data_IF_563731996970
#
_entry.id   IF_563731996970
#
_cell.length_a   1.000
_cell.length_b   1.000
_cell.length_c   1.000
_cell.angle_alpha   90.00
_cell.angle_beta   90.00
_cell.angle_gamma   90.00
#
_symmetry.space_group_name_H-M   'P 1'
#
loop_
_entity.id
_entity.type
_entity.pdbx_description
1 polymer ?
#
# COMPACT_ATOMS: atom_id res chain seq x y z
N UNK A 1 -6.97 53.93 -40.60
CA UNK A 1 -5.96 54.86 -40.39
C UNK A 1 -5.63 54.69 -38.99
N UNK A 2 -4.44 54.70 -38.88
CA UNK A 2 -3.47 55.44 -37.63
C UNK A 2 -4.09 54.52 -36.60
N UNK A 3 -2.90 53.95 -36.51
CA UNK A 3 -1.96 54.12 -34.60
C UNK A 3 -2.08 54.85 -33.46
N UNK A 4 -2.20 53.72 -32.41
CA UNK A 4 -1.24 54.49 -31.52
C UNK A 4 -0.92 53.63 -30.72
N UNK A 5 0.70 53.37 -29.96
CA UNK A 5 1.03 53.22 -29.48
C UNK A 5 0.81 53.40 -28.11
N UNK A 6 1.42 52.52 -27.24
CA UNK A 6 2.17 52.95 -25.61
C UNK A 6 2.18 51.42 -24.65
N UNK A 7 3.08 50.85 -24.68
CA UNK A 7 4.05 51.17 -23.67
C UNK A 7 4.10 50.06 -22.40
N UNK A 8 5.17 49.26 -22.53
CA UNK A 8 5.60 49.14 -20.82
C UNK A 8 5.24 48.71 -19.39
N UNK A 9 4.97 47.41 -19.22
CA UNK A 9 6.00 46.81 -18.39
C UNK A 9 5.59 46.15 -16.96
N UNK A 10 6.12 45.13 -16.59
CA UNK A 10 6.18 44.48 -15.27
C UNK A 10 6.63 43.37 -15.40
N UNK A 11 8.27 43.00 -14.76
CA UNK A 11 9.01 41.83 -14.53
C UNK A 11 8.74 41.75 -13.75
N UNK A 12 7.76 40.45 -12.83
CA UNK A 12 7.65 39.93 -11.41
C UNK A 12 8.69 38.29 -12.14
N UNK A 13 9.36 38.39 -11.23
CA UNK A 13 9.87 36.79 -11.38
C UNK A 13 9.49 35.56 -10.62
N UNK A 14 9.23 34.86 -11.37
CA UNK A 14 9.07 33.52 -10.78
C UNK A 14 10.26 32.91 -9.50
N UNK A 15 10.47 33.10 -8.66
CA UNK A 15 11.34 32.21 -7.81
C UNK A 15 11.07 30.58 -8.28
N UNK A 16 12.29 29.89 -8.74
CA UNK A 16 12.07 28.94 -9.38
C UNK A 16 12.57 28.35 -7.77
N UNK A 17 11.66 27.53 -6.99
CA UNK A 17 11.91 26.84 -5.55
C UNK A 17 12.98 26.09 -6.26
N UNK A 18 14.11 25.39 -5.48
CA UNK A 18 14.51 24.15 -5.28
C UNK A 18 13.75 22.97 -5.13
N UNK A 19 13.69 21.83 -5.99
CA UNK A 19 12.76 21.27 -5.90
C UNK A 19 13.86 19.81 -5.39
N UNK A 20 13.92 20.07 -4.02
CA UNK A 20 14.71 18.92 -3.28
C UNK A 20 13.41 17.64 -3.53
N UNK A 21 14.07 16.94 -4.78
CA UNK A 21 13.57 15.62 -5.17
C UNK A 21 14.81 14.20 -4.09
N UNK A 22 14.33 14.47 -3.26
CA UNK A 22 15.60 13.25 -2.63
C UNK A 22 14.82 12.49 -1.21
N UNK A 23 13.90 11.55 -2.59
CA UNK A 23 13.08 10.21 -2.07
C UNK A 23 12.28 9.78 -2.92
N UNK A 24 12.61 8.08 -2.80
CA UNK A 24 11.52 7.16 -3.82
C UNK A 24 10.18 6.70 -2.63
N UNK A 25 9.27 8.05 -3.51
CA UNK A 25 8.20 8.11 -2.98
C UNK A 25 7.59 6.89 -3.43
N UNK A 26 7.51 5.89 -2.26
CA UNK A 26 6.89 4.47 -3.17
C UNK A 26 5.40 4.46 -3.35
N UNK A 27 4.80 3.88 -4.36
CA UNK A 27 3.16 3.87 -4.99
C UNK A 27 2.33 3.16 -4.34
N UNK A 28 1.46 3.15 -3.66
CA UNK A 28 0.42 2.40 -3.08
C UNK A 28 0.14 1.65 -4.28
N UNK A 29 -0.55 0.52 -3.78
CA UNK A 29 -0.94 -0.60 -4.66
C UNK A 29 -2.29 -0.16 -5.17
N UNK A 30 -2.73 -0.99 -6.23
CA UNK A 30 -4.13 -0.21 -7.21
C UNK A 30 -5.31 -0.42 -6.17
N UNK A 31 -5.38 -0.38 -4.98
CA UNK A 31 -6.60 -0.50 -4.36
C UNK A 31 -5.97 0.34 -2.88
N UNK A 32 -4.95 0.87 -2.73
CA UNK A 32 -4.92 2.17 -1.76
C UNK A 32 -4.26 1.17 -0.82
N UNK A 33 -3.56 0.33 -0.72
CA UNK A 33 -2.86 -0.96 0.52
C UNK A 33 -1.75 -0.95 0.18
N UNK A 34 -1.13 -1.34 1.06
CA UNK A 34 0.87 -1.60 0.78
C UNK A 34 1.15 -2.10 -0.15
N UNK A 35 2.20 -2.27 -1.12
CA UNK A 35 2.56 -3.40 -1.87
C UNK A 35 3.76 -3.81 -0.84
N UNK A 36 3.82 -5.29 -1.34
CA UNK A 36 4.62 -6.40 -1.11
C UNK A 36 5.54 -6.79 -1.93
N UNK A 37 6.57 -6.57 -1.86
CA UNK A 37 7.57 -6.57 -2.64
C UNK A 37 8.77 -7.63 -2.55
N UNK A 38 8.61 -8.51 -2.00
CA UNK A 38 9.51 -9.37 -1.60
C UNK A 38 9.10 -11.01 -1.75
N UNK A 39 7.42 -10.53 -2.37
CA UNK A 39 7.00 -11.82 -2.77
C UNK A 39 6.71 -11.76 -4.55
N UNK A 40 6.81 -12.42 -5.44
CA UNK A 40 6.55 -12.70 -6.76
C UNK A 40 5.27 -13.96 -7.13
N UNK A 41 4.62 -13.17 -7.87
CA UNK A 41 4.22 -12.25 -8.29
C UNK A 41 4.02 -10.93 -6.86
N UNK A 42 4.07 -9.63 -6.83
CA UNK A 42 4.34 -8.88 -5.71
C UNK A 42 2.67 -8.89 -6.03
N UNK A 43 2.56 -8.57 -4.40
CA UNK A 43 1.02 -8.78 -3.96
C UNK A 43 0.62 -7.03 -2.57
N UNK A 44 -0.64 -6.89 -2.88
CA UNK A 44 -1.16 -5.94 -2.26
C UNK A 44 -1.75 -6.43 -0.93
N UNK A 45 -1.37 -5.50 0.04
CA UNK A 45 -2.30 -5.84 1.54
C UNK A 45 -3.49 -4.68 1.66
N UNK A 46 -4.28 -4.91 2.01
CA UNK A 46 -5.37 -4.40 2.01
C UNK A 46 -5.91 -4.49 3.26
N UNK A 47 -6.40 -3.71 4.57
CA UNK A 47 -7.57 -3.46 5.28
C UNK A 47 -8.84 -2.98 4.86
N UNK A 48 -9.69 -4.15 4.87
CA UNK A 48 -11.01 -3.91 4.21
C UNK A 48 -12.02 -2.61 5.33
N UNK A 49 -13.24 -2.08 5.14
CA UNK A 49 -14.02 -1.70 6.12
C UNK A 49 -14.09 -2.09 7.07
N UNK A 50 -14.44 -3.35 6.97
CA UNK A 50 -15.13 -4.64 7.85
C UNK A 50 -13.40 -5.56 8.72
N UNK A 51 -12.44 -4.49 8.77
CA UNK A 51 -11.14 -5.05 8.77
C UNK A 51 -10.70 -6.33 8.62
N UNK A 52 -11.51 -7.04 7.58
CA UNK A 52 -11.05 -7.93 6.91
C UNK A 52 -8.92 -7.68 6.04
N UNK A 53 -8.76 -9.17 5.81
CA UNK A 53 -7.20 -8.34 4.86
C UNK A 53 -7.48 -8.71 3.60
N UNK A 54 -7.71 -8.18 2.32
CA UNK A 54 -7.16 -8.74 1.00
C UNK A 54 -5.93 -8.58 0.84
N UNK A 55 -5.85 -10.07 -0.09
CA UNK A 55 -4.85 -9.61 -0.45
C UNK A 55 -4.87 -10.13 -2.36
N UNK A 56 -4.14 -9.26 -3.55
CA UNK A 56 -4.49 -8.75 -4.00
C UNK A 56 -3.16 -9.01 -5.01
N UNK A 57 -2.68 -10.10 -6.08
CA UNK A 57 -1.62 -10.27 -6.48
C UNK A 57 -1.16 -9.12 -7.92
N UNK A 58 -0.42 -8.54 -7.91
CA UNK A 58 0.12 -7.49 -9.23
C UNK A 58 0.52 -7.95 -9.91
N UNK A 59 0.84 -7.80 -11.32
CA UNK A 59 1.83 -7.75 -12.65
C UNK A 59 2.96 -7.18 -12.46
N UNK A 60 3.53 -7.11 -13.66
CA UNK A 60 4.99 -6.35 -13.46
C UNK A 60 4.65 -4.95 -13.48
N UNK A 61 3.18 -4.64 -14.17
CA UNK A 61 2.95 -3.13 -14.60
C UNK A 61 2.60 -2.52 -13.30
N UNK A 62 2.13 -3.20 -12.00
CA UNK A 62 2.11 -3.31 -10.52
C UNK A 62 0.19 -3.13 -10.97
N UNK A 63 -0.46 -3.73 -11.86
CA UNK A 63 -2.36 -4.22 -12.04
C UNK A 63 -2.44 -5.35 -11.12
N UNK A 64 -3.82 -5.66 -10.51
CA UNK A 64 -3.96 -6.23 -10.25
C UNK A 64 -4.22 -7.61 -11.16
N UNK A 65 -4.02 -8.97 -10.94
CA UNK A 65 -3.82 -10.05 -11.77
C UNK A 65 -4.64 -11.02 -10.82
N UNK A 66 -4.90 -12.20 -11.54
CA UNK A 66 -5.61 -13.57 -10.74
C UNK A 66 -4.06 -14.73 -10.70
N UNK A 67 -3.71 -14.86 -9.39
CA UNK A 67 -3.34 -15.92 -8.91
C UNK A 67 -3.94 -16.73 -8.44
N UNK A 68 -3.44 -17.96 -8.91
CA UNK A 68 -4.02 -19.22 -8.52
C UNK A 68 -3.41 -19.80 -7.68
N UNK A 69 -4.20 -21.03 -6.58
CA UNK A 69 -3.62 -21.89 -5.13
C UNK A 69 -2.52 -21.17 -4.62
N UNK A 70 -2.55 -20.10 -4.51
CA UNK A 70 -1.59 -18.93 -3.49
C UNK A 70 -2.35 -19.96 -2.21
N UNK A 71 -1.02 -19.84 -0.78
CA UNK A 71 -1.41 -20.37 0.40
C UNK A 71 -0.86 -18.92 1.28
N UNK A 72 -2.09 -18.18 1.99
CA UNK A 72 -1.68 -16.90 3.01
C UNK A 72 -2.06 -17.04 3.92
N UNK A 73 -1.19 -17.01 5.04
CA UNK A 73 -1.71 -16.57 6.68
C UNK A 73 -1.21 -15.29 7.15
N UNK A 74 -1.97 -14.62 7.67
CA UNK A 74 -1.30 -13.79 8.79
C UNK A 74 -1.50 -13.99 10.67
N UNK A 75 -0.23 -13.15 11.02
CA UNK A 75 -0.45 -13.68 12.27
C UNK A 75 -0.63 -12.31 12.96
N UNK A 76 -1.56 -12.13 13.58
CA UNK A 76 -1.57 -10.41 14.36
C UNK A 76 -1.95 -10.61 15.82
N UNK A 77 -1.92 -9.31 16.70
CA UNK A 77 -2.38 -9.13 17.84
C UNK A 77 -1.28 -9.53 18.91
N UNK A 78 -1.67 -9.56 20.26
CA UNK A 78 -0.40 -9.82 21.13
C UNK A 78 0.08 -11.25 20.96
N UNK A 79 1.63 -11.06 21.46
CA UNK A 79 2.51 -12.75 20.73
C UNK A 79 1.79 -13.38 21.75
N UNK A 80 1.40 -12.96 23.11
CA UNK A 80 0.67 -14.35 23.92
C UNK A 80 -0.14 -14.92 23.59
N UNK A 81 -1.43 -14.41 23.18
CA UNK A 81 -2.60 -14.27 22.20
C UNK A 81 -2.67 -14.32 21.30
N UNK A 82 -1.99 -14.72 20.02
CA UNK A 82 -1.86 -14.35 19.04
C UNK A 82 -3.24 -14.72 18.00
N UNK A 83 -3.95 -13.83 17.20
CA UNK A 83 -5.00 -14.32 16.05
C UNK A 83 -4.36 -14.52 14.85
N UNK A 84 -4.72 -15.47 14.39
CA UNK A 84 -4.05 -16.25 13.29
C UNK A 84 -5.54 -15.93 11.96
N UNK A 85 -5.35 -15.43 11.49
CA UNK A 85 -6.23 -15.58 9.96
C UNK A 85 -5.89 -16.75 8.43
N UNK A 86 -6.44 -17.11 8.20
CA UNK A 86 -6.79 -17.97 6.88
C UNK A 86 -7.47 -17.27 5.34
N UNK A 87 -6.97 -17.59 4.84
CA UNK A 87 -7.31 -16.60 3.18
C UNK A 87 -8.16 -18.02 2.79
N UNK A 88 -9.52 -17.42 1.43
CA UNK A 88 -9.63 -18.16 0.84
C UNK A 88 -10.21 -16.87 0.08
N UNK A 89 -10.15 -17.68 -1.75
CA UNK A 89 -10.46 -17.00 -3.09
C UNK A 89 -11.59 -16.30 -2.93
N UNK A 90 -11.79 -14.74 -3.42
CA UNK A 90 -12.59 -13.93 -3.24
C UNK A 90 -12.55 -13.18 -4.61
N UNK A 91 -13.45 -13.60 -5.52
CA UNK A 91 -13.02 -13.22 -7.00
C UNK A 91 -11.21 -13.04 -7.48
N UNK A 92 -10.54 -12.27 -7.78
CA UNK A 92 -9.21 -12.44 -8.13
C UNK A 92 -8.12 -11.80 -7.03
N UNK A 93 -9.10 -11.78 -5.95
CA UNK A 93 -8.16 -11.54 -4.89
C UNK A 93 -8.46 -12.85 -3.94
N UNK A 94 -7.40 -12.86 -2.64
CA UNK A 94 -8.09 -13.61 -1.39
C UNK A 94 -8.54 -12.81 -0.43
N UNK A 95 -9.37 -13.41 0.36
CA UNK A 95 -10.29 -12.57 1.42
C UNK A 95 -9.76 -13.35 2.78
N UNK A 96 -9.51 -12.75 3.94
CA UNK A 96 -9.18 -13.07 5.10
C UNK A 96 -10.60 -13.97 5.69
N UNK A 97 -10.87 -15.01 6.89
CA UNK A 97 -11.98 -15.29 7.49
C UNK A 97 -12.59 -14.43 8.52
N UNK A 98 -11.28 -13.82 9.26
CA UNK A 98 -11.97 -13.05 10.07
C UNK A 98 -11.46 -11.70 9.96
N UNK A 99 -11.57 -10.48 10.51
CA UNK A 99 -10.97 -9.16 10.76
C UNK A 99 -9.86 -9.18 11.67
N UNK A 100 -8.92 -8.35 11.50
CA UNK A 100 -7.83 -8.27 12.16
C UNK A 100 -8.26 -7.78 13.59
N UNK A 101 -7.70 -7.89 15.14
CA UNK A 101 -8.01 -7.74 15.92
C UNK A 101 -7.65 -6.10 16.21
N UNK A 102 -8.43 -5.90 17.27
CA UNK A 102 -8.87 -4.48 17.67
C UNK A 102 -7.42 -3.69 17.70
N UNK A 103 -7.52 -2.09 17.67
CA UNK A 103 -6.15 -1.66 17.68
C UNK A 103 -6.00 -0.67 16.23
N UNK A 104 -5.48 1.03 16.76
CA UNK A 104 -4.74 1.49 15.59
C UNK A 104 -3.60 0.74 15.04
N UNK A 105 -2.80 0.57 15.50
CA UNK A 105 -1.11 0.44 15.06
C UNK A 105 -1.70 -1.47 15.29
N UNK A 106 -1.74 -2.40 14.87
CA UNK A 106 -1.61 -4.04 14.64
C UNK A 106 -0.74 -4.35 14.17
N UNK A 107 0.48 -5.71 15.20
CA UNK A 107 1.72 -6.30 14.48
C UNK A 107 0.82 -6.78 13.25
N UNK A 108 1.56 -7.02 12.57
CA UNK A 108 1.10 -8.41 11.10
C UNK A 108 2.55 -8.88 10.82
N UNK A 109 2.47 -9.91 10.61
CA UNK A 109 3.24 -11.72 10.56
C UNK A 109 2.68 -11.69 9.06
N UNK A 110 2.94 -11.82 8.02
CA UNK A 110 1.89 -12.36 7.12
C UNK A 110 3.07 -13.56 5.90
N UNK A 111 2.41 -14.44 6.02
CA UNK A 111 3.94 -15.41 5.09
C UNK A 111 2.63 -15.57 3.78
N UNK A 112 3.29 -15.89 2.59
CA UNK A 112 2.97 -15.69 1.44
C UNK A 112 3.27 -16.83 0.76
N UNK A 113 2.72 -17.95 0.06
CA UNK A 113 3.26 -18.72 -1.18
C UNK A 113 2.76 -18.62 -2.16
N UNK A 114 2.90 -17.81 -3.13
CA UNK A 114 2.18 -17.89 -4.42
C UNK A 114 1.71 -18.84 -5.17
N UNK A 115 2.31 -20.07 -5.09
CA UNK A 115 1.70 -20.96 -5.53
C UNK A 115 1.93 -22.07 -4.80
N UNK A 116 1.60 -23.31 -4.87
CA UNK A 116 1.51 -24.68 -3.61
C UNK A 116 2.72 -24.73 -3.23
N UNK A 117 3.44 -25.19 -4.16
CA UNK A 117 5.10 -25.48 -4.21
C UNK A 117 5.94 -24.52 -4.25
N UNK A 118 5.06 -23.02 -4.08
CA UNK A 118 6.01 -22.11 -4.02
C UNK A 118 7.23 -21.94 -2.84
N UNK A 119 8.09 -21.58 -2.37
CA UNK A 119 8.70 -20.77 -1.48
C UNK A 119 7.82 -19.95 -0.58
N UNK A 120 8.04 -20.18 0.41
CA UNK A 120 6.82 -19.21 1.69
C UNK A 120 7.89 -17.85 1.96
N UNK A 121 7.85 -17.01 1.59
CA UNK A 121 8.36 -15.27 1.77
C UNK A 121 7.14 -15.25 3.21
N UNK A 122 7.55 -14.21 3.96
CA UNK A 122 7.41 -13.87 4.80
C UNK A 122 7.89 -12.51 4.90
N UNK A 123 6.54 -11.41 5.16
CA UNK A 123 7.15 -9.75 5.57
C UNK A 123 6.03 -9.62 7.19
N UNK A 124 6.59 -8.38 7.91
CA UNK A 124 6.56 -7.94 9.18
C UNK A 124 6.54 -6.92 9.38
N UNK A 125 5.08 -6.41 9.71
CA UNK A 125 5.21 -4.70 9.53
C UNK A 125 3.96 -4.52 10.42
N UNK A 126 4.32 -3.27 10.94
CA UNK A 126 2.87 -2.72 11.80
C UNK A 126 2.05 -2.25 10.67
N UNK A 127 0.42 -2.89 11.06
CA UNK A 127 -0.56 -2.06 10.54
C UNK A 127 -1.29 -0.85 10.96
N UNK A 128 -0.94 0.01 11.07
CA UNK A 128 -0.52 1.34 11.31
C UNK A 128 -2.46 2.30 10.48
N UNK A 129 -3.53 2.04 10.88
CA UNK A 129 -4.38 1.95 10.01
C UNK A 129 -5.04 3.97 10.29
N UNK A 130 -4.54 4.84 10.99
CA UNK A 130 -4.65 6.15 11.05
C UNK A 130 -4.32 6.37 9.46
N UNK A 131 -5.01 7.36 9.30
CA UNK A 131 -4.63 8.40 7.51
C UNK A 131 -3.93 9.42 7.86
N UNK A 132 -2.72 9.05 6.91
CA UNK A 132 -2.06 10.00 6.57
C UNK A 132 -2.34 11.30 6.14
N UNK A 133 -1.93 12.54 6.90
CA UNK A 133 -2.41 13.90 6.54
C UNK A 133 -2.11 14.19 5.01
N UNK A 134 -1.01 13.92 4.73
CA UNK A 134 -0.43 14.03 3.63
C UNK A 134 -1.08 13.30 2.38
N UNK A 135 -1.19 11.90 1.98
CA UNK A 135 -0.97 11.17 0.99
C UNK A 135 -2.43 10.60 0.98
N UNK A 136 -3.19 10.91 2.27
CA UNK A 136 -4.69 10.41 2.78
C UNK A 136 -4.41 8.77 2.46
N UNK A 137 -3.66 7.89 2.35
CA UNK A 137 -3.56 6.70 2.50
C UNK A 137 -3.70 6.53 4.43
N UNK A 138 -3.93 4.87 4.56
CA UNK A 138 -3.52 4.72 5.75
C UNK A 138 -1.78 4.63 6.09
N UNK A 139 -1.48 4.84 7.10
CA UNK A 139 -0.04 4.83 7.27
C UNK A 139 0.46 3.77 7.21
N UNK A 140 0.07 2.32 7.22
CA UNK A 140 0.70 1.17 6.95
C UNK A 140 0.96 0.96 5.16
N UNK A 141 -0.29 1.98 4.89
CA UNK A 141 -0.20 2.20 2.80
C UNK A 141 0.61 2.98 2.61
N UNK A 142 1.29 4.23 3.52
CA UNK A 142 1.94 5.54 3.18
C UNK A 142 3.30 5.43 2.28
N UNK A 143 3.15 6.46 1.33
CA UNK A 143 3.66 6.25 0.27
C UNK A 143 4.63 7.81 0.04
N UNK A 144 4.97 8.14 1.29
CA UNK A 144 5.88 9.75 1.96
C UNK A 144 6.90 9.16 1.87
N UNK A 145 7.75 10.18 2.55
CA UNK A 145 9.19 9.67 2.49
C UNK A 145 9.38 10.25 4.19
N UNK A 146 8.41 10.18 5.24
CA UNK A 146 8.43 10.84 6.29
C UNK A 146 8.14 9.60 7.09
N UNK A 147 9.15 8.69 7.06
CA UNK A 147 8.80 7.15 7.29
C UNK A 147 8.60 7.29 8.73
N UNK A 148 7.23 6.72 9.30
CA UNK A 148 7.45 5.86 10.41
C UNK A 148 8.48 4.98 11.18
#
# INVERSE_FOLDING_TARGET
MKHILILTGLMAGLFAAPLHAHGSAGKAGPNGGRVLKNVEPHAEFLVTPDKKVRITFLDAEGKATVQEGAQITVTSGDRSSPTKLTFTKDGNSYISDKPLPEGKNVPVVIQIKATADGKSVTEKFGANLAECSECKHPEYACTCDHAE
#
